data_IF_735496325610
#
_entry.id   IF_735496325610
#
_cell.length_a   1.000
_cell.length_b   1.000
_cell.length_c   1.000
_cell.angle_alpha   90.00
_cell.angle_beta   90.00
_cell.angle_gamma   90.00
#
_symmetry.space_group_name_H-M   'P 1'
#
loop_
_entity.id
_entity.type
_entity.pdbx_description
1 polymer ?
#
# COMPACT_ATOMS: atom_id res chain seq x y z
N UNK A 1 -20.07 -5.86 22.87
CA UNK A 1 -19.97 -5.23 22.55
C UNK A 1 -19.02 -5.01 21.33
N UNK A 2 -19.04 -5.28 20.56
CA UNK A 2 -17.83 -5.95 19.54
C UNK A 2 -17.59 -4.11 18.87
N UNK A 3 -16.37 -4.17 19.18
CA UNK A 3 -15.70 -2.58 18.61
C UNK A 3 -15.73 -2.52 17.20
N UNK A 4 -16.19 -1.45 16.57
CA UNK A 4 -15.67 -1.36 14.90
C UNK A 4 -14.70 -1.30 14.77
N UNK A 5 -14.07 -2.10 14.23
CA UNK A 5 -12.78 -1.05 13.42
C UNK A 5 -12.57 -0.50 12.33
N UNK A 6 -12.12 0.83 12.46
CA UNK A 6 -12.05 1.41 10.86
C UNK A 6 -11.48 0.81 9.56
N UNK A 7 -12.10 0.41 8.58
CA UNK A 7 -11.43 -0.12 7.52
C UNK A 7 -10.43 0.85 6.98
N UNK A 8 -9.02 0.40 6.71
CA UNK A 8 -7.87 1.12 6.48
C UNK A 8 -8.01 1.62 4.62
N UNK A 9 -7.87 3.07 4.82
CA UNK A 9 -8.14 4.09 3.83
C UNK A 9 -6.75 3.16 3.20
N UNK A 10 -7.07 3.45 1.30
CA UNK A 10 -5.95 2.62 0.56
C UNK A 10 -4.84 3.63 1.06
N UNK A 11 -3.39 3.18 0.54
CA UNK A 11 -2.34 4.43 0.82
C UNK A 11 -2.14 5.24 -0.39
N UNK A 12 -2.44 6.56 0.43
CA UNK A 12 -2.23 7.65 -0.71
C UNK A 12 -1.30 7.13 -2.46
N UNK A 13 -1.85 8.13 -3.00
CA UNK A 13 -0.75 7.43 -4.08
C UNK A 13 0.41 8.08 -4.38
N UNK A 14 1.30 7.47 -4.70
CA UNK A 14 2.52 7.98 -4.36
C UNK A 14 3.12 9.46 -5.21
N UNK A 15 3.87 9.97 -4.72
CA UNK A 15 3.95 11.47 -5.29
C UNK A 15 4.35 11.25 -6.33
N UNK A 16 3.81 12.09 -7.68
CA UNK A 16 4.22 12.56 -8.84
C UNK A 16 5.13 13.51 -8.92
N UNK A 17 6.38 13.31 -9.16
CA UNK A 17 7.37 13.80 -9.16
C UNK A 17 7.09 15.39 -10.07
N UNK A 18 7.25 16.79 -9.64
CA UNK A 18 7.31 17.99 -9.77
C UNK A 18 8.17 18.43 -10.88
N UNK A 19 9.36 17.55 -11.04
CA UNK A 19 10.60 17.94 -12.18
C UNK A 19 9.59 17.70 -13.40
N UNK A 20 10.27 18.54 -14.33
CA UNK A 20 9.39 17.94 -15.54
C UNK A 20 10.24 16.80 -16.57
N UNK A 21 9.10 15.87 -16.84
CA UNK A 21 9.50 15.16 -17.36
C UNK A 21 9.61 15.06 -18.78
N UNK A 22 9.81 14.31 -20.02
CA UNK A 22 10.52 14.33 -21.28
C UNK A 22 9.54 14.95 -22.21
N UNK A 23 8.10 14.57 -21.79
CA UNK A 23 6.96 15.21 -22.52
C UNK A 23 6.78 16.98 -21.93
N UNK A 24 6.82 16.98 -21.03
CA UNK A 24 7.09 18.62 -20.25
C UNK A 24 7.91 19.01 -20.82
N UNK A 25 9.41 19.37 -20.97
CA UNK A 25 10.28 19.64 -21.24
C UNK A 25 9.91 19.87 -22.49
N UNK A 26 9.92 18.81 -23.80
CA UNK A 26 9.11 19.02 -25.22
C UNK A 26 8.06 20.10 -25.56
N UNK A 27 7.32 20.06 -24.59
CA UNK A 27 6.36 21.27 -24.27
C UNK A 27 6.95 22.68 -23.93
N UNK A 28 7.80 22.96 -22.84
CA UNK A 28 8.45 24.26 -22.68
C UNK A 28 9.13 24.29 -23.95
N UNK A 29 9.92 23.57 -24.59
CA UNK A 29 10.53 23.89 -26.02
C UNK A 29 9.58 24.09 -26.81
N UNK A 30 8.88 23.64 -26.90
CA UNK A 30 7.44 24.08 -28.15
C UNK A 30 6.87 25.72 -28.19
N UNK A 31 6.75 26.08 -26.94
CA UNK A 31 6.41 26.93 -26.42
C UNK A 31 7.29 28.31 -26.65
N UNK A 32 8.14 28.35 -25.95
CA UNK A 32 10.06 29.23 -26.02
C UNK A 32 9.63 29.07 -27.76
N UNK A 33 10.30 28.29 -28.74
CA UNK A 33 10.41 28.23 -29.98
C UNK A 33 9.29 28.88 -30.53
N UNK A 34 8.29 28.96 -30.19
CA UNK A 34 6.84 29.32 -31.03
C UNK A 34 6.75 30.57 -30.63
N UNK A 35 7.26 31.11 -29.60
CA UNK A 35 6.93 32.50 -28.63
C UNK A 35 8.05 33.46 -29.38
N UNK A 36 9.50 32.97 -29.95
CA UNK A 36 10.16 33.10 -30.37
C UNK A 36 10.38 33.38 -31.97
N UNK A 37 9.56 32.62 -32.45
CA UNK A 37 9.38 32.80 -33.91
C UNK A 37 8.36 33.73 -34.20
N UNK A 38 7.30 33.95 -33.43
CA UNK A 38 5.98 35.09 -33.42
C UNK A 38 6.56 36.34 -33.06
N UNK A 39 7.53 36.21 -32.39
CA UNK A 39 8.16 37.81 -31.95
C UNK A 39 9.30 38.34 -33.26
N UNK A 40 9.56 37.41 -33.73
CA UNK A 40 10.82 37.82 -34.38
C UNK A 40 10.13 38.08 -36.13
N UNK A 41 8.59 37.84 -36.27
CA UNK A 41 8.04 38.28 -37.60
C UNK A 41 7.64 39.63 -37.50
N UNK A 42 7.31 40.08 -35.83
CA UNK A 42 7.39 41.82 -35.62
C UNK A 42 8.96 42.03 -35.75
N UNK A 43 9.26 42.44 -37.23
CA UNK A 43 11.02 43.02 -37.11
C UNK A 43 10.53 44.73 -37.38
N UNK A 44 11.85 45.47 -37.28
CA UNK A 44 11.75 46.74 -36.98
C UNK A 44 11.69 46.98 -38.41
N UNK A 45 12.38 46.54 -39.80
CA UNK A 45 11.68 47.34 -41.18
C UNK A 45 10.23 47.55 -40.89
N UNK A 46 9.30 46.21 -40.68
CA UNK A 46 8.08 46.16 -41.21
C UNK A 46 7.36 46.73 -39.52
N UNK A 47 7.63 47.64 -38.82
CA UNK A 47 7.04 48.58 -37.71
C UNK A 47 7.74 49.85 -38.09
N UNK A 48 8.88 50.30 -38.62
CA UNK A 48 9.04 51.48 -38.98
C UNK A 48 8.33 51.89 -39.78
N UNK A 49 8.45 50.97 -41.33
CA UNK A 49 7.16 51.66 -42.21
C UNK A 49 5.32 52.07 -41.66
N UNK A 50 5.11 51.48 -40.68
CA UNK A 50 3.72 51.82 -40.44
C UNK A 50 3.94 53.09 -39.76
N UNK A 51 4.81 53.49 -39.29
CA UNK A 51 5.43 54.62 -38.93
C UNK A 51 6.35 55.87 -39.83
N UNK A 52 6.12 56.66 -40.86
CA UNK A 52 7.41 56.64 -41.74
C UNK A 52 7.80 58.49 -41.27
N UNK A 53 6.88 58.98 -40.44
CA UNK A 53 7.15 60.58 -39.80
C UNK A 53 8.17 60.19 -39.05
N UNK A 54 8.04 59.01 -38.24
CA UNK A 54 8.34 58.97 -36.20
C UNK A 54 9.72 58.55 -36.76
N UNK A 55 9.78 57.58 -38.30
CA UNK A 55 10.99 56.86 -38.60
C UNK A 55 12.37 57.64 -38.78
N UNK A 56 11.55 58.93 -39.82
CA UNK A 56 13.01 60.01 -40.05
C UNK A 56 13.18 60.85 -39.37
N UNK A 57 12.30 61.49 -37.92
CA UNK A 57 12.50 62.53 -37.15
C UNK A 57 13.29 61.50 -35.78
N UNK A 58 12.82 60.76 -35.37
CA UNK A 58 13.63 60.42 -34.12
C UNK A 58 13.45 58.80 -35.08
N UNK A 59 14.63 58.17 -35.01
CA UNK A 59 14.48 56.79 -35.37
C UNK A 59 15.04 55.64 -34.14
N UNK A 60 15.87 56.42 -33.24
CA UNK A 60 16.35 55.77 -32.30
C UNK A 60 15.54 55.94 -30.86
N UNK A 61 14.71 56.60 -31.00
CA UNK A 61 13.38 56.34 -30.14
C UNK A 61 12.06 55.64 -30.49
N UNK A 62 12.24 55.65 -31.48
CA UNK A 62 11.18 53.99 -32.32
C UNK A 62 12.06 52.98 -32.15
N UNK A 63 13.12 53.01 -32.34
CA UNK A 63 13.95 51.43 -32.19
C UNK A 63 13.87 51.11 -30.96
N UNK A 64 13.84 51.96 -29.82
CA UNK A 64 13.74 51.62 -28.35
C UNK A 64 12.33 51.22 -27.80
N UNK A 65 11.58 51.86 -28.52
CA UNK A 65 10.18 51.69 -28.10
C UNK A 65 9.54 50.25 -29.17
N UNK A 66 10.09 49.83 -30.16
CA UNK A 66 10.25 48.71 -30.40
C UNK A 66 10.59 47.25 -29.69
N UNK A 67 12.07 47.80 -29.52
CA UNK A 67 12.31 47.10 -28.18
C UNK A 67 11.57 46.56 -26.91
N UNK A 68 11.35 47.40 -26.49
CA UNK A 68 10.58 47.62 -25.67
C UNK A 68 9.25 47.09 -25.59
N UNK A 69 8.61 46.99 -26.42
CA UNK A 69 7.43 46.35 -27.12
C UNK A 69 7.46 45.03 -26.73
N UNK A 70 8.52 44.66 -27.86
CA UNK A 70 9.40 43.39 -28.11
C UNK A 70 9.31 42.03 -26.59
N UNK A 71 9.86 43.38 -26.50
CA UNK A 71 10.65 42.64 -24.58
C UNK A 71 9.95 42.38 -24.14
N UNK A 72 8.72 43.58 -23.30
CA UNK A 72 7.63 43.69 -22.32
C UNK A 72 6.46 42.30 -22.85
N UNK A 73 6.30 41.89 -24.34
CA UNK A 73 5.13 41.09 -24.41
C UNK A 73 6.00 39.50 -24.35
N UNK A 74 7.30 39.53 -24.96
CA UNK A 74 8.02 38.16 -24.75
C UNK A 74 7.80 37.98 -23.07
N UNK A 75 8.16 38.81 -21.96
CA UNK A 75 8.25 38.82 -20.60
C UNK A 75 6.46 38.26 -20.17
N UNK A 76 5.77 38.97 -20.64
CA UNK A 76 4.47 39.24 -19.84
C UNK A 76 3.64 37.59 -20.92
N UNK A 77 3.99 37.17 -21.86
CA UNK A 77 3.81 36.07 -22.45
C UNK A 77 4.46 34.50 -21.59
N UNK A 78 5.80 34.67 -21.45
CA UNK A 78 6.24 33.52 -20.56
C UNK A 78 5.60 33.39 -19.18
N UNK A 79 5.33 34.85 -18.28
CA UNK A 79 5.06 35.16 -17.36
C UNK A 79 3.40 33.86 -16.95
N UNK A 80 2.61 34.60 -18.31
CA UNK A 80 1.20 34.24 -18.00
C UNK A 80 1.10 32.37 -18.48
N UNK A 81 2.01 31.99 -19.29
CA UNK A 81 2.14 30.54 -19.48
C UNK A 81 2.56 29.86 -18.65
N UNK A 82 3.87 30.30 -17.53
CA UNK A 82 3.98 29.59 -16.67
C UNK A 82 2.96 29.19 -15.25
N UNK A 83 1.95 30.78 -15.12
CA UNK A 83 1.14 31.05 -14.31
C UNK A 83 -0.40 29.59 -14.66
N UNK A 84 -0.73 29.64 -16.45
CA UNK A 84 -1.41 28.58 -16.39
C UNK A 84 -1.06 27.11 -16.62
N UNK A 85 0.25 26.85 -16.76
CA UNK A 85 1.39 25.90 -16.09
C UNK A 85 1.08 25.17 -14.88
N UNK A 86 1.33 26.22 -14.04
CA UNK A 86 1.52 25.83 -12.33
C UNK A 86 -0.83 25.37 -12.01
N UNK A 87 -1.06 26.27 -12.99
CA UNK A 87 -2.89 26.28 -12.34
C UNK A 87 -3.78 25.12 -12.72
N UNK A 88 -3.16 24.83 -14.18
CA UNK A 88 -3.51 23.15 -15.17
C UNK A 88 -2.28 21.92 -14.11
N UNK A 89 -1.34 22.18 -13.33
CA UNK A 89 -0.93 21.05 -12.91
C UNK A 89 -0.34 20.55 -14.19
N UNK A 90 0.42 20.55 -15.13
CA UNK A 90 0.54 20.65 -16.32
C UNK A 90 1.44 18.98 -15.87
N UNK A 91 2.91 19.62 -15.59
CA UNK A 91 3.80 19.24 -15.79
C UNK A 91 3.50 17.78 -14.45
N UNK A 92 2.81 17.50 -13.59
CA UNK A 92 1.70 16.67 -13.07
C UNK A 92 1.30 15.41 -13.89
N UNK A 93 0.55 16.38 -14.67
CA UNK A 93 -0.25 15.62 -15.54
C UNK A 93 0.34 15.38 -16.44
N UNK A 94 1.48 15.64 -17.21
CA UNK A 94 1.90 14.91 -18.33
C UNK A 94 3.13 13.24 -17.69
N UNK A 95 3.60 14.05 -16.46
CA UNK A 95 4.71 13.09 -15.60
C UNK A 95 3.65 11.61 -15.68
N UNK A 96 2.24 11.72 -14.90
CA UNK A 96 1.42 11.09 -14.91
C UNK A 96 0.85 10.37 -16.02
N UNK A 97 0.77 10.78 -17.27
CA UNK A 97 0.52 10.09 -18.29
C UNK A 97 2.07 9.56 -18.70
N UNK A 98 3.30 9.46 -18.87
CA UNK A 98 4.35 9.27 -19.07
C UNK A 98 4.23 7.93 -18.31
N UNK A 99 4.21 8.00 -16.71
CA UNK A 99 3.86 6.79 -16.06
C UNK A 99 3.33 5.80 -16.21
N UNK A 100 2.28 6.12 -16.97
CA UNK A 100 0.63 5.07 -17.25
C UNK A 100 1.04 4.47 -18.91
N UNK A 101 1.79 5.58 -19.55
CA UNK A 101 2.40 5.14 -20.99
C UNK A 101 3.63 3.96 -20.73
N UNK A 102 4.23 4.07 -20.01
CA UNK A 102 5.67 2.94 -19.17
C UNK A 102 4.85 1.64 -18.77
N UNK A 103 3.24 1.88 -18.01
CA UNK A 103 2.93 1.02 -16.99
C UNK A 103 2.23 -0.21 -18.66
N UNK A 104 1.95 0.40 -19.63
CA UNK A 104 1.15 -0.02 -21.05
C UNK A 104 2.01 -0.90 -21.25
N UNK A 105 3.61 -0.36 -21.61
CA UNK A 105 4.79 -0.44 -22.56
C UNK A 105 5.62 -1.73 -22.11
N UNK A 106 5.19 -1.95 -20.53
CA UNK A 106 5.47 -3.13 -19.49
C UNK A 106 4.40 -4.31 -19.40
N UNK A 107 3.29 -3.67 -19.74
CA UNK A 107 2.17 -5.10 -19.64
C UNK A 107 2.78 -5.88 -21.22
N UNK A 108 2.84 -5.02 -22.25
CA UNK A 108 2.65 -5.34 -23.79
C UNK A 108 4.00 -6.58 -23.86
N UNK A 109 5.22 -6.00 -22.81
CA UNK A 109 6.43 -7.11 -23.07
C UNK A 109 6.18 -8.10 -22.24
N UNK A 110 5.19 -8.10 -21.12
CA UNK A 110 4.98 -9.17 -20.33
C UNK A 110 4.25 -10.26 -20.76
N UNK A 111 3.95 -9.65 -22.20
CA UNK A 111 2.54 -10.61 -22.85
C UNK A 111 1.65 -10.49 -22.15
N UNK A 112 1.28 -9.72 -21.40
CA UNK A 112 0.07 -10.13 -20.57
C UNK A 112 -1.26 -9.54 -21.48
N UNK A 113 -0.78 -8.79 -22.71
CA UNK A 113 -1.87 -8.22 -23.04
C UNK A 113 -2.22 -8.65 -24.66
N UNK A 114 -1.08 -10.29 -24.80
CA UNK A 114 -0.77 -10.70 -26.35
C UNK A 114 -2.09 -12.05 -26.25
N UNK A 115 -3.06 -12.00 -25.76
CA UNK A 115 -4.28 -12.68 -25.22
C UNK A 115 -5.43 -11.81 -26.36
N UNK A 116 -5.56 -10.48 -26.31
CA UNK A 116 -6.63 -10.23 -26.77
C UNK A 116 -6.59 -10.11 -28.42
N UNK A 117 -5.90 -11.05 -29.27
CA UNK A 117 -6.30 -11.13 -30.29
C UNK A 117 -7.74 -11.80 -30.67
N UNK A 118 -8.71 -10.60 -31.03
CA UNK A 118 -10.15 -10.45 -31.55
C UNK A 118 -9.77 -10.58 -32.86
N UNK A 119 -9.73 -11.81 -33.58
CA UNK A 119 -9.95 -11.92 -35.13
C UNK A 119 -10.71 -11.15 -35.85
N UNK A 120 -9.43 -9.82 -36.19
CA UNK A 120 -10.60 -8.83 -36.86
C UNK A 120 -9.17 -8.05 -37.30
N UNK A 121 -9.04 -7.92 -38.51
CA UNK A 121 -7.94 -7.07 -39.41
C UNK A 121 -7.33 -5.67 -38.67
N UNK A 122 -6.64 -5.42 -37.37
CA UNK A 122 -6.47 -4.29 -37.21
C UNK A 122 -5.75 -4.38 -35.60
N UNK A 123 -4.65 -4.86 -35.45
CA UNK A 123 -4.22 -4.91 -34.47
C UNK A 123 -4.81 -4.41 -33.10
N UNK A 124 -4.70 -5.06 -32.09
CA UNK A 124 -4.78 -5.02 -30.74
C UNK A 124 -5.46 -3.32 -30.48
N UNK A 125 -6.82 -3.05 -30.88
CA UNK A 125 -7.79 -2.04 -30.23
C UNK A 125 -7.85 -1.95 -29.09
N UNK A 126 -7.45 -1.82 -28.19
CA UNK A 126 -7.58 -2.19 -26.15
C UNK A 126 -9.06 -1.07 -26.90
N UNK A 127 -9.98 -1.93 -25.71
CA UNK A 127 -11.75 -1.44 -25.89
C UNK A 127 -11.74 -0.48 -24.90
N UNK A 128 -11.76 1.02 -26.20
CA UNK A 128 -11.56 2.29 -25.03
C UNK A 128 -12.65 2.27 -24.18
N UNK A 129 -12.39 3.13 -23.33
CA UNK A 129 -12.90 3.18 -22.01
C UNK A 129 -14.49 3.85 -22.00
N UNK A 130 -15.08 4.26 -23.06
CA UNK A 130 -16.16 5.05 -23.26
C UNK A 130 -17.39 4.13 -24.13
N UNK A 131 -16.67 3.09 -24.72
CA UNK A 131 -17.50 1.57 -24.97
C UNK A 131 -18.22 0.59 -24.23
N UNK A 132 -17.42 0.88 -22.73
CA UNK A 132 -17.48 -0.03 -21.62
C UNK A 132 -18.31 -0.01 -21.00
N UNK A 133 -19.99 -0.39 -20.37
CA UNK A 133 -20.55 -0.49 -19.55
C UNK A 133 -20.41 -0.35 -18.57
N UNK A 134 -20.70 0.79 -17.60
CA UNK A 134 -20.76 1.13 -16.06
C UNK A 134 -20.63 0.00 -15.17
N UNK A 135 -21.25 -1.24 -15.39
CA UNK A 135 -20.72 -2.36 -14.37
C UNK A 135 -19.20 -2.79 -14.43
N UNK A 136 -19.22 -2.92 -15.65
CA UNK A 136 -17.58 -2.99 -15.79
C UNK A 136 -16.33 -2.41 -15.51
N UNK A 137 -16.28 -1.00 -15.44
CA UNK A 137 -15.79 0.31 -15.22
C UNK A 137 -16.04 -0.09 -13.43
N UNK A 138 -16.97 -0.50 -13.04
CA UNK A 138 -16.77 -0.35 -11.70
C UNK A 138 -15.91 -1.31 -11.05
N UNK A 139 -16.83 -2.70 -11.63
CA UNK A 139 -15.87 -4.00 -11.17
C UNK A 139 -14.42 -3.62 -11.62
N UNK A 140 -13.88 -3.32 -12.58
CA UNK A 140 -12.49 -2.85 -13.11
C UNK A 140 -12.12 -2.35 -11.84
N UNK A 141 -12.80 -1.18 -11.19
CA UNK A 141 -11.79 -0.72 -10.12
C UNK A 141 -11.94 -1.22 -8.44
N UNK A 142 -12.72 -1.73 -8.43
CA UNK A 142 -13.26 -2.22 -7.29
C UNK A 142 -12.33 -3.76 -7.03
N UNK A 143 -12.25 -4.71 -8.14
CA UNK A 143 -11.39 -5.66 -8.50
C UNK A 143 -9.74 -5.72 -7.60
N UNK A 144 -9.23 -4.47 -8.16
CA UNK A 144 -7.69 -4.79 -6.98
C UNK A 144 -8.26 -4.48 -5.59
N UNK A 145 -8.93 -3.78 -5.25
CA UNK A 145 -9.26 -3.37 -3.90
C UNK A 145 -9.46 -4.46 -3.21
N UNK A 146 -10.53 -5.09 -3.76
CA UNK A 146 -11.11 -6.40 -3.20
C UNK A 146 -10.19 -7.72 -3.17
N UNK A 147 -9.09 -7.86 -4.10
CA UNK A 147 -8.18 -8.62 -4.09
C UNK A 147 -6.79 -8.61 -3.31
N UNK A 148 -6.64 -7.48 -2.91
CA UNK A 148 -5.79 -6.76 -2.11
C UNK A 148 -6.42 -7.07 -0.35
N UNK A 149 -7.55 -6.59 -0.23
CA UNK A 149 -8.35 -7.12 1.14
C UNK A 149 -8.37 -8.40 1.28
N UNK A 150 -9.01 -9.34 0.11
CA UNK A 150 -9.06 -10.69 0.17
C UNK A 150 -7.05 -11.42 0.60
N UNK A 151 -6.70 -10.44 -0.18
CA UNK A 151 -4.74 -11.23 0.03
C UNK A 151 -4.63 -11.07 2.00
N UNK A 152 -4.71 -10.01 2.50
CA UNK A 152 -4.52 -9.63 4.09
C UNK A 152 -5.55 -10.53 4.96
N UNK A 153 -7.01 -10.92 4.61
CA UNK A 153 -7.61 -11.80 5.26
C UNK A 153 -7.08 -13.08 5.09
N UNK A 154 -6.22 -13.49 4.08
CA UNK A 154 -5.87 -14.89 4.32
C UNK A 154 -5.07 -15.26 4.72
N UNK A 155 -3.82 -13.76 4.68
CA UNK A 155 -2.83 -14.41 5.70
C UNK A 155 -3.18 -13.96 7.37
N UNK A 156 -3.97 -13.19 7.58
CA UNK A 156 -4.78 -13.19 8.47
C UNK A 156 -5.50 -14.71 9.36
N UNK A 157 -6.31 -15.43 8.33
CA UNK A 157 -6.75 -16.22 8.61
C UNK A 157 -5.69 -17.55 8.94
N UNK A 158 -4.57 -17.56 8.19
CA UNK A 158 -3.26 -18.84 7.80
C UNK A 158 -2.67 -18.63 9.13
N UNK A 159 -2.37 -17.14 9.63
CA UNK A 159 -1.54 -16.72 10.94
C UNK A 159 -2.25 -17.29 12.11
N UNK A 160 -3.59 -17.01 12.14
CA UNK A 160 -4.56 -17.46 13.00
C UNK A 160 -4.75 -19.34 13.34
N UNK A 161 -4.60 -19.69 12.44
CA UNK A 161 -4.94 -21.20 11.95
C UNK A 161 -3.43 -22.02 13.15
N UNK A 162 -2.84 -21.56 12.29
CA UNK A 162 -1.01 -21.56 12.98
C UNK A 162 -0.74 -21.77 14.31
N UNK A 163 -1.24 -20.61 14.51
CA UNK A 163 -1.59 -20.18 16.33
C UNK A 163 -1.79 -21.53 16.81
N UNK A 164 -3.43 -21.16 16.27
CA UNK A 164 -4.76 -22.52 16.95
C UNK A 164 -3.92 -23.73 16.82
N UNK A 165 -3.36 -24.11 15.72
CA UNK A 165 -2.66 -25.41 15.96
C UNK A 165 -1.36 -25.79 17.06
N UNK A 166 -0.49 -24.35 17.04
CA UNK A 166 0.32 -24.75 18.22
C UNK A 166 0.07 -25.13 19.42
N UNK A 167 -1.21 -24.31 19.58
CA UNK A 167 -1.90 -23.87 21.14
C UNK A 167 -2.50 -25.06 21.31
N UNK A 168 -3.40 -25.66 20.55
CA UNK A 168 -3.87 -27.23 20.67
C UNK A 168 -2.43 -28.41 20.85
N UNK A 169 -1.85 -28.25 19.77
CA UNK A 169 -0.56 -28.63 20.33
C UNK A 169 -0.05 -29.05 22.11
N UNK A 170 -0.09 -27.75 22.37
CA UNK A 170 0.34 -27.54 23.99
C UNK A 170 -0.27 -27.64 24.84
N UNK A 171 -1.75 -27.62 24.56
CA UNK A 171 -3.03 -28.39 25.36
C UNK A 171 -2.96 -29.48 25.50
N UNK A 172 -2.28 -30.04 24.61
CA UNK A 172 -2.34 -31.89 24.17
C UNK A 172 -1.07 -32.00 25.23
N UNK A 173 -0.32 -31.98 24.96
CA UNK A 173 0.97 -32.19 25.98
C UNK A 173 0.71 -31.99 27.52
N UNK A 174 -0.09 -30.82 27.48
CA UNK A 174 -0.14 -30.54 28.93
C UNK A 174 -1.35 -31.19 29.55
N UNK A 175 -2.66 -32.01 28.77
CA UNK A 175 -3.14 -32.81 29.38
C UNK A 175 -2.62 -34.34 29.45
N UNK A 176 -1.81 -34.72 28.93
CA UNK A 176 -0.50 -35.59 28.85
C UNK A 176 -0.08 -35.36 30.46
N UNK A 177 0.61 -34.63 30.63
CA UNK A 177 1.43 -34.46 31.58
C UNK A 177 0.47 -34.46 32.52
N UNK A 178 -0.81 -33.64 32.57
CA UNK A 178 -1.18 -33.95 34.01
C UNK A 178 -2.14 -35.22 34.24
N UNK A 179 -2.33 -35.99 33.23
CA UNK A 179 -2.75 -37.57 33.32
C UNK A 179 -1.39 -38.16 34.26
N UNK A 180 -0.42 -38.16 33.49
CA UNK A 180 1.18 -38.74 34.61
C UNK A 180 0.92 -38.25 35.78
N UNK A 181 0.72 -36.99 36.45
CA UNK A 181 1.32 -36.54 37.19
C UNK A 181 -0.25 -37.33 38.34
N UNK A 182 -1.54 -36.64 37.66
CA UNK A 182 -2.88 -37.70 38.33
C UNK A 182 -2.30 -38.97 38.82
N UNK A 183 -1.69 -39.84 38.06
CA UNK A 183 -1.67 -41.01 37.73
C UNK A 183 -0.39 -41.68 39.04
N UNK A 184 0.66 -40.47 38.87
CA UNK A 184 1.89 -40.47 40.00
C UNK A 184 1.22 -39.76 41.71
N UNK A 185 0.20 -39.53 42.19
CA UNK A 185 -0.06 -39.02 42.99
C UNK A 185 -1.11 -39.86 43.65
N UNK A 186 -1.57 -40.27 42.58
CA UNK A 186 -2.86 -41.97 43.39
C UNK A 186 -1.90 -43.03 43.53
N UNK A 187 -0.58 -43.46 43.03
CA UNK A 187 0.36 -44.29 43.55
C UNK A 187 0.91 -44.14 44.80
N UNK A 188 1.09 -42.43 45.15
CA UNK A 188 1.23 -42.35 46.59
C UNK A 188 0.51 -42.63 47.33
N UNK A 189 -1.02 -41.95 47.38
CA UNK A 189 -1.39 -42.48 48.03
C UNK A 189 -2.02 -43.24 48.70
N UNK A 190 -1.98 -44.71 47.19
CA UNK A 190 -2.14 -46.13 47.60
C UNK A 190 -0.83 -46.67 48.47
N UNK A 191 0.20 -46.24 48.32
CA UNK A 191 1.96 -46.46 49.00
C UNK A 191 1.45 -45.90 50.26
N UNK A 192 1.01 -44.47 50.95
CA UNK A 192 0.20 -44.07 51.92
C UNK A 192 -0.67 -44.61 52.72
N UNK A 193 -2.06 -45.18 51.99
CA UNK A 193 -2.52 -46.33 53.34
C UNK A 193 -2.32 -47.42 53.33
N UNK A 194 -0.90 -47.70 51.99
CA UNK A 194 -1.26 -48.74 52.93
C UNK A 194 0.31 -48.74 53.68
N UNK A 195 1.23 -47.87 54.03
CA UNK A 195 1.86 -47.43 55.02
C UNK A 195 1.21 -47.15 56.44
N UNK A 196 -0.21 -46.62 56.40
CA UNK A 196 -1.32 -46.56 57.22
C UNK A 196 -1.73 -47.99 57.67
N UNK A 197 -2.27 -48.75 57.39
CA UNK A 197 -2.24 -50.32 57.32
C UNK A 197 -1.68 -51.39 58.18
N UNK A 198 0.12 -50.98 57.89
CA UNK A 198 0.61 -51.57 58.75
C UNK A 198 1.16 -50.93 59.86
N UNK A 199 1.18 -49.91 60.19
CA UNK A 199 1.10 -49.05 61.38
C UNK A 199 -0.54 -49.37 62.25
N UNK A 200 -0.96 -49.34 61.35
CA UNK A 200 -2.43 -50.04 62.50
C UNK A 200 -2.39 -51.32 62.88
N UNK A 201 -1.85 -52.16 62.33
CA UNK A 201 -1.69 -53.25 62.82
C UNK A 201 -0.29 -53.44 63.62
N UNK A 202 0.18 -52.45 63.64
CA UNK A 202 1.85 -52.84 64.77
C UNK A 202 0.76 -51.82 65.59
N UNK A 203 0.23 -50.78 66.04
CA UNK A 203 -0.59 -50.21 66.73
C UNK A 203 -1.34 -51.00 67.39
N UNK A 204 -2.18 -52.06 66.79
CA UNK A 204 -3.03 -53.13 67.52
C UNK A 204 -2.33 -54.34 68.28
N UNK A 205 -1.37 -54.55 67.64
CA UNK A 205 -0.23 -55.93 68.29
C UNK A 205 0.12 -54.46 69.41
N UNK A 206 0.74 -53.96 69.34
CA UNK A 206 1.09 -52.57 70.61
C UNK A 206 -0.02 -52.93 72.06
N UNK A 207 -1.31 -52.45 71.14
CA UNK A 207 -1.95 -52.54 72.29
C UNK A 207 -2.72 -53.39 73.03
N UNK A 208 -2.63 -55.00 72.09
CA UNK A 208 -2.81 -55.84 72.88
C UNK A 208 -1.54 -56.52 73.92
N UNK A 209 -0.32 -56.07 73.07
CA UNK A 209 0.74 -56.37 74.06
C UNK A 209 0.81 -55.68 75.55
N UNK A 210 0.61 -53.92 75.65
CA UNK A 210 -0.49 -53.34 76.77
C UNK A 210 -0.78 -54.20 77.97
N UNK A 211 -2.14 -54.84 77.00
CA UNK A 211 -3.19 -55.40 77.70
C UNK A 211 -2.87 -56.47 78.12
N UNK A 212 -1.81 -57.41 77.62
CA UNK A 212 -1.37 -58.28 78.86
C UNK A 212 -0.28 -57.82 79.34
N UNK A 213 0.07 -56.74 79.21
CA UNK A 213 1.37 -56.55 80.49
C UNK A 213 0.47 -55.94 81.27
N UNK A 214 -0.42 -55.24 81.15
CA UNK A 214 -1.12 -54.36 82.52
C UNK A 214 -2.36 -55.87 82.80
N UNK A 215 -2.77 -56.85 82.48
CA UNK A 215 -3.12 -58.20 83.13
C UNK A 215 -1.79 -58.85 84.09
N UNK A 216 -0.36 -58.67 83.40
CA UNK A 216 -0.04 -59.44 83.97
C UNK A 216 0.75 -59.12 85.57
N UNK A 217 0.69 -57.66 85.54
CA UNK A 217 0.75 -56.22 86.45
C UNK A 217 -0.20 -56.57 87.61
N UNK A 218 -1.47 -56.69 87.53
CA UNK A 218 -2.99 -56.73 88.10
C UNK A 218 -2.98 -57.97 88.81
N UNK A 219 -2.37 -59.09 88.16
CA UNK A 219 -2.95 -60.40 88.75
C UNK A 219 -0.93 -61.07 89.69
N UNK A 220 -0.14 -59.77 90.42
CA UNK A 220 0.85 -60.56 90.87
C UNK A 220 0.71 -59.12 92.11
#
# INVERSE_FOLDING_TARGET
>A
MPSAYPTPSPPPPAPIPLTPGPRASRLHDVYEKSLASALNTISYPAFSACFPTVASRAPEALKAVHGQMVSRLRQFAIDEFEMILKERKVVERLNGLEAVIEAARRRKARGVDADVDVEGEGGGAGVAPHTLPAPAILAAHLTPIYTTQQSQLNAKLQTTQSQNATLAEEIKKQREEIERLVRGVEMVVEDLDRANEVLDREVDGLGREALEAERVLRDA
#
